data_IF_178151199278
#
_entry.id   IF_178151199278
#
_cell.length_a   1.000
_cell.length_b   1.000
_cell.length_c   1.000
_cell.angle_alpha   90.00
_cell.angle_beta   90.00
_cell.angle_gamma   90.00
#
_symmetry.space_group_name_H-M   'P 1'
#
loop_
_entity.id
_entity.type
_entity.pdbx_description
1 polymer ?
#
# COMPACT_ATOMS: atom_id res chain seq x y z
N UNK A 1 -11.09 -26.17 -5.94
CA UNK A 1 -9.94 -25.10 -6.13
C UNK A 1 -10.23 -23.80 -7.51
N UNK A 2 -10.98 -22.66 -6.66
CA UNK A 2 -10.91 -21.44 -7.40
C UNK A 2 -9.34 -20.98 -7.73
N UNK A 3 -10.22 -20.70 -8.87
CA UNK A 3 -8.24 -19.75 -9.54
C UNK A 3 -8.44 -18.31 -8.91
N UNK A 4 -7.71 -17.71 -8.26
CA UNK A 4 -7.34 -16.16 -7.95
C UNK A 4 -6.80 -15.94 -9.49
N UNK A 5 -8.06 -15.44 -10.31
CA UNK A 5 -7.61 -14.61 -11.33
C UNK A 5 -6.94 -13.21 -11.67
N UNK A 6 -7.51 -12.52 -10.44
CA UNK A 6 -7.09 -10.95 -10.06
C UNK A 6 -7.29 -10.53 -8.65
N UNK A 7 -5.75 -10.05 -8.02
CA UNK A 7 -5.69 -9.52 -6.71
C UNK A 7 -4.85 -7.96 -6.95
N UNK A 8 -5.49 -7.16 -6.95
CA UNK A 8 -5.11 -5.51 -7.23
C UNK A 8 -5.16 -5.02 -5.62
N UNK A 9 -3.54 -4.57 -5.51
CA UNK A 9 -3.42 -3.54 -4.13
C UNK A 9 -2.97 -2.70 -4.49
N UNK A 10 -3.57 -1.95 -4.74
CA UNK A 10 -3.38 -0.36 -5.10
C UNK A 10 -3.67 0.59 -3.99
N UNK A 11 -2.35 1.58 -3.74
CA UNK A 11 -2.41 2.37 -3.05
C UNK A 11 -2.58 1.60 -1.44
N UNK A 12 -1.99 0.79 -1.11
CA UNK A 12 -2.18 -0.07 -0.03
C UNK A 12 -1.01 0.12 0.80
N UNK A 13 -0.76 -0.14 2.03
CA UNK A 13 0.11 -0.11 3.44
C UNK A 13 -0.11 -1.28 3.80
N UNK A 14 1.17 -2.20 3.50
CA UNK A 14 1.26 -3.22 4.20
C UNK A 14 2.87 -3.08 5.57
N UNK A 15 2.72 -3.32 6.35
CA UNK A 15 3.72 -2.29 7.17
C UNK A 15 3.05 -2.63 8.67
N UNK A 16 4.67 -3.65 9.49
CA UNK A 16 4.18 -4.17 11.36
C UNK A 16 5.45 -4.52 11.57
N UNK A 17 5.50 -5.56 12.72
CA UNK A 17 6.63 -5.82 13.51
C UNK A 17 7.53 -7.16 13.10
N UNK A 18 6.91 -7.56 11.78
CA UNK A 18 7.53 -9.01 11.19
C UNK A 18 8.36 -8.81 10.35
N UNK A 19 9.65 -8.94 10.02
CA UNK A 19 10.35 -8.57 8.99
C UNK A 19 9.64 -9.30 7.96
N UNK A 20 8.94 -9.95 7.11
CA UNK A 20 8.17 -9.96 6.22
C UNK A 20 6.46 -10.29 6.63
N UNK A 21 5.73 -8.95 6.54
CA UNK A 21 4.70 -9.09 6.61
C UNK A 21 3.74 -9.43 5.85
N UNK A 22 4.00 -10.24 4.48
CA UNK A 22 3.78 -10.71 3.73
C UNK A 22 3.85 -11.87 3.49
N UNK A 23 2.89 -13.02 3.05
CA UNK A 23 3.39 -14.70 3.04
C UNK A 23 2.36 -14.96 1.64
N UNK A 24 3.03 -15.15 0.51
CA UNK A 24 1.90 -15.81 -0.74
C UNK A 24 2.59 -17.26 -0.92
N UNK A 25 1.77 -17.88 -0.77
CA UNK A 25 1.73 -19.35 -1.39
C UNK A 25 0.40 -19.69 -2.25
N UNK A 26 1.46 -20.29 -3.42
CA UNK A 26 0.76 -20.68 -4.58
C UNK A 26 0.35 -22.16 -4.72
N UNK A 27 -0.99 -22.65 -4.63
CA UNK A 27 -0.78 -24.25 -4.94
C UNK A 27 -0.87 -24.86 -6.47
N UNK A 28 -0.80 -25.59 -6.71
CA UNK A 28 -0.36 -26.24 -8.08
C UNK A 28 -1.26 -26.38 -8.99
N UNK A 29 -2.60 -26.02 -8.59
CA UNK A 29 -3.66 -26.46 -9.37
C UNK A 29 -4.47 -24.58 -9.32
N UNK A 30 -4.66 -24.64 -10.32
CA UNK A 30 -5.74 -22.85 -10.62
C UNK A 30 -4.58 -21.60 -10.84
N UNK A 31 -5.06 -20.71 -11.66
CA UNK A 31 -4.52 -19.28 -11.64
C UNK A 31 -4.41 -18.74 -10.42
N UNK A 32 -3.25 -18.18 -10.30
CA UNK A 32 -2.84 -17.27 -8.87
C UNK A 32 -2.06 -16.03 -9.62
N UNK A 33 -3.20 -14.60 -9.59
CA UNK A 33 -2.74 -13.40 -10.10
C UNK A 33 -2.95 -12.44 -8.94
N UNK A 34 -1.80 -11.92 -8.63
CA UNK A 34 -1.54 -10.89 -7.85
C UNK A 34 -0.65 -9.38 -8.38
N UNK A 35 -1.17 -8.17 -7.94
CA UNK A 35 -0.29 -7.19 -8.55
C UNK A 35 -0.53 -6.01 -7.06
N UNK A 36 0.95 -5.69 -6.44
CA UNK A 36 0.95 -4.51 -5.61
C UNK A 36 1.35 -3.58 -6.57
N UNK A 37 0.66 -2.25 -6.69
CA UNK A 37 0.52 -1.07 -6.95
C UNK A 37 0.61 0.51 -6.47
N UNK A 38 1.69 1.15 -6.37
CA UNK A 38 1.75 2.38 -5.86
C UNK A 38 1.56 2.17 -4.16
N UNK A 39 2.45 1.23 -3.70
CA UNK A 39 1.89 0.90 -2.45
C UNK A 39 3.83 0.62 -1.63
N UNK A 40 3.09 0.97 -0.32
CA UNK A 40 4.42 0.87 0.82
C UNK A 40 4.32 -0.55 1.09
N UNK A 41 4.89 -1.84 0.77
CA UNK A 41 5.27 -3.58 1.25
C UNK A 41 6.48 -3.57 2.54
N UNK A 42 6.52 -4.22 3.80
CA UNK A 42 7.81 -4.82 3.87
C UNK A 42 7.77 -6.33 3.89
N UNK A 43 8.78 -6.29 3.16
CA UNK A 43 9.00 -8.14 2.67
C UNK A 43 10.91 -8.13 3.33
N UNK A 44 11.18 -9.56 3.55
CA UNK A 44 12.11 -9.82 3.19
C UNK A 44 12.70 -10.37 2.20
N UNK A 45 13.73 -9.19 1.54
CA UNK A 45 14.58 -9.26 0.07
C UNK A 45 15.27 -10.78 -0.10
N UNK A 46 15.35 -11.62 0.89
CA UNK A 46 16.32 -12.73 0.91
C UNK A 46 14.72 -13.87 0.05
N UNK A 47 13.32 -13.56 0.92
CA UNK A 47 12.36 -14.96 0.26
C UNK A 47 11.28 -14.21 -0.33
N UNK A 48 11.79 -13.06 -0.73
CA UNK A 48 10.35 -12.28 -1.93
C UNK A 48 11.35 -11.39 -2.60
N UNK A 49 11.48 -11.85 -3.60
CA UNK A 49 12.24 -11.28 -5.27
C UNK A 49 11.20 -9.48 -5.34
N UNK A 50 11.71 -8.70 -4.78
CA UNK A 50 11.03 -7.42 -4.93
C UNK A 50 11.55 -6.38 -6.16
N UNK A 51 12.17 -7.20 -7.22
CA UNK A 51 12.87 -6.81 -8.28
C UNK A 51 11.53 -7.52 -9.81
N UNK A 52 10.61 -8.59 -9.16
CA UNK A 52 9.18 -9.01 -9.80
C UNK A 52 8.43 -7.89 -10.31
N UNK A 53 8.84 -7.15 -11.61
CA UNK A 53 7.67 -6.61 -11.60
C UNK A 53 6.36 -6.75 -12.51
N UNK A 54 5.98 -8.02 -13.00
CA UNK A 54 5.22 -8.79 -12.58
C UNK A 54 4.05 -8.58 -11.47
N UNK A 55 4.45 -8.16 -10.33
CA UNK A 55 3.63 -8.50 -8.88
C UNK A 55 3.96 -7.04 -8.25
N UNK A 56 5.15 -6.35 -8.85
CA UNK A 56 5.71 -5.20 -8.14
C UNK A 56 5.33 -3.75 -9.03
N UNK A 57 4.75 -2.76 -8.80
CA UNK A 57 4.90 -1.56 -9.74
C UNK A 57 4.78 -0.87 -8.73
N UNK A 58 6.20 0.08 -8.69
CA UNK A 58 6.00 1.58 -7.83
C UNK A 58 6.04 0.99 -6.57
N UNK A 59 6.69 0.01 -6.14
CA UNK A 59 6.38 -0.27 -4.82
C UNK A 59 7.40 0.38 -4.01
N UNK A 60 7.23 0.44 -2.71
CA UNK A 60 8.47 1.13 -1.97
C UNK A 60 8.39 0.09 -0.37
N UNK A 61 9.89 -0.35 -0.79
CA UNK A 61 10.08 -1.73 0.37
C UNK A 61 10.65 -0.93 1.02
N UNK A 62 10.13 -1.92 2.31
CA UNK A 62 11.01 -1.57 3.65
C UNK A 62 11.59 -0.24 3.80
N UNK A 63 10.36 0.84 3.83
CA UNK A 63 10.43 1.79 4.59
C UNK A 63 9.57 2.29 5.27
N UNK A 64 9.97 2.84 6.52
CA UNK A 64 8.85 2.97 7.47
C UNK A 64 7.70 4.36 7.30
N UNK A 65 6.43 3.51 7.59
CA UNK A 65 5.22 4.15 6.33
C UNK A 65 5.05 5.98 7.35
N UNK A 66 5.92 6.43 8.58
CA UNK A 66 5.94 7.18 9.53
C UNK A 66 4.37 7.44 9.73
N UNK A 67 3.49 6.45 9.99
CA UNK A 67 2.03 6.17 10.42
C UNK A 67 2.23 7.16 11.91
N UNK A 68 1.46 8.12 12.37
CA UNK A 68 1.35 8.92 13.39
C UNK A 68 0.74 7.74 14.31
N UNK A 69 0.84 8.04 15.70
CA UNK A 69 0.33 7.50 16.86
C UNK A 69 -0.73 8.34 17.80
N UNK A 70 -1.37 9.28 17.46
CA UNK A 70 -1.33 10.78 18.29
C UNK A 70 -2.20 10.39 19.36
N UNK A 71 -2.14 10.47 20.46
CA UNK A 71 -2.77 10.53 21.68
C UNK A 71 -3.14 8.70 22.46
N UNK A 72 -2.55 7.71 21.64
CA UNK A 72 -2.93 6.36 21.90
C UNK A 72 -4.36 6.08 21.39
N UNK A 73 -4.59 6.74 20.26
CA UNK A 73 -5.95 6.10 19.62
C UNK A 73 -5.74 5.45 19.10
N UNK A 74 -6.39 4.22 19.39
CA UNK A 74 -6.24 2.77 18.23
C UNK A 74 -6.66 3.07 17.12
N UNK A 75 -5.95 2.43 15.99
CA UNK A 75 -6.13 2.85 14.27
C UNK A 75 -6.41 3.90 13.89
N UNK A 76 -4.86 4.99 14.59
CA UNK A 76 -4.60 6.96 13.89
C UNK A 76 -3.72 5.93 12.91
N UNK A 77 -4.13 6.43 11.21
CA UNK A 77 -3.36 6.15 10.14
C UNK A 77 -3.58 7.44 9.46
N UNK A 78 -3.36 9.10 10.59
CA UNK A 78 -2.45 9.52 9.93
C UNK A 78 -1.29 10.05 9.87
N UNK A 79 -0.95 10.40 8.93
CA UNK A 79 1.09 10.19 8.55
C UNK A 79 1.59 11.79 8.35
N UNK A 80 2.91 11.30 9.36
CA UNK A 80 3.65 12.46 9.23
C UNK A 80 3.87 13.05 8.46
N UNK A 81 4.61 14.47 8.05
CA UNK A 81 4.71 14.80 6.56
C UNK A 81 5.91 14.92 6.37
N UNK A 82 6.61 14.23 6.60
CA UNK A 82 8.15 13.57 5.98
C UNK A 82 7.79 11.85 5.54
N UNK A 83 6.25 11.37 5.75
CA UNK A 83 6.51 10.44 5.30
C UNK A 83 6.60 9.96 3.76
N UNK A 84 7.22 8.24 3.37
CA UNK A 84 7.41 8.72 2.34
C UNK A 84 5.58 8.32 1.25
N UNK A 85 4.92 7.97 1.79
CA UNK A 85 3.91 7.59 1.57
C UNK A 85 2.80 9.20 0.82
N UNK A 86 3.95 9.93 1.41
CA UNK A 86 3.03 11.31 0.31
C UNK A 86 3.27 11.63 -0.82
N UNK A 87 2.20 12.13 -1.67
CA UNK A 87 2.04 11.84 -3.18
C UNK A 87 2.15 10.58 -3.83
N UNK A 88 2.47 9.62 -3.28
CA UNK A 88 3.37 8.09 -3.89
C UNK A 88 2.10 7.39 -4.24
N UNK A 89 0.73 7.53 -4.36
CA UNK A 89 -0.02 6.67 -4.70
C UNK A 89 -0.51 7.04 -6.17
N UNK A 90 -1.82 6.20 -6.99
CA UNK A 90 -2.08 5.63 -8.10
C UNK A 90 -2.70 6.92 -8.37
N UNK A 91 -3.10 8.13 -8.86
CA UNK A 91 -4.26 8.93 -9.74
C UNK A 91 -5.24 7.76 -10.18
N UNK A 92 -4.97 7.31 -10.85
CA UNK A 92 -6.03 6.87 -11.81
C UNK A 92 -7.38 5.83 -11.05
N UNK A 93 -7.04 5.54 -9.92
CA UNK A 93 -7.42 4.40 -9.16
C UNK A 93 -8.40 5.82 -8.08
N UNK A 94 -7.40 6.82 -7.67
CA UNK A 94 -8.39 7.99 -7.00
C UNK A 94 -9.02 8.91 -7.56
N UNK A 95 -9.32 8.43 -8.75
CA UNK A 95 -10.20 9.58 -9.83
C UNK A 95 -11.56 8.82 -9.26
N UNK A 96 -11.55 7.54 -9.18
CA UNK A 96 -12.84 6.22 -8.77
C UNK A 96 -13.13 6.53 -7.61
N UNK A 97 -12.29 6.87 -6.83
CA UNK A 97 -12.38 6.94 -5.25
C UNK A 97 -11.87 7.82 -4.40
N UNK A 98 -12.11 9.06 -5.19
CA UNK A 98 -11.86 10.38 -4.64
C UNK A 98 -11.25 10.99 -3.17
N UNK A 99 -12.57 10.22 -2.08
CA UNK A 99 -12.16 10.70 -0.87
C UNK A 99 -11.55 9.10 0.02
N UNK A 100 -10.87 10.09 0.99
CA UNK A 100 -10.47 9.02 2.11
C UNK A 100 -11.52 8.83 3.32
N UNK A 101 -10.88 8.08 3.89
CA UNK A 101 -11.94 7.50 5.29
C UNK A 101 -12.63 8.97 6.11
N UNK A 102 -11.59 10.04 6.08
CA UNK A 102 -12.57 11.77 6.85
C UNK A 102 -13.11 12.33 5.93
N UNK A 103 -13.27 11.85 4.40
CA UNK A 103 -14.08 12.97 3.33
C UNK A 103 -13.30 13.75 2.62
N UNK A 104 -11.51 13.94 3.36
CA UNK A 104 -10.68 14.43 2.11
C UNK A 104 -10.22 14.17 1.02
N UNK A 105 -10.10 14.86 0.14
CA UNK A 105 -9.87 14.65 -1.47
C UNK A 105 -8.52 14.66 -1.77
N UNK A 106 -8.64 13.29 -2.00
CA UNK A 106 -7.34 12.38 -2.47
C UNK A 106 -6.52 12.69 -3.56
N UNK A 107 -7.00 13.67 -4.65
CA UNK A 107 -6.56 14.42 -6.02
C UNK A 107 -6.69 15.93 -5.85
N UNK A 108 -6.57 16.54 -4.26
CA UNK A 108 -6.46 17.87 -3.98
C UNK A 108 -5.47 18.83 -4.61
N UNK A 109 -4.18 17.95 -4.84
CA UNK A 109 -2.55 18.52 -5.02
C UNK A 109 -2.10 17.72 -5.89
N UNK A 110 -0.77 16.91 -5.84
CA UNK A 110 -0.29 16.36 -6.70
C UNK A 110 -0.49 15.01 -7.11
N UNK A 111 -0.65 14.40 -6.44
CA UNK A 111 -1.09 12.91 -6.41
C UNK A 111 -1.53 12.63 -5.15
N UNK A 112 -2.14 11.61 -4.79
CA UNK A 112 -2.94 11.10 -4.19
C UNK A 112 -2.02 10.41 -2.94
N UNK A 113 -2.13 11.01 -1.64
CA UNK A 113 -1.17 9.35 -0.67
C UNK A 113 -1.53 8.17 -0.50
N UNK A 114 -0.69 7.04 -0.69
CA UNK A 114 -0.31 5.52 -0.16
C UNK A 114 -1.47 5.75 1.40
N UNK A 115 -2.21 4.68 1.12
CA UNK A 115 -3.16 4.34 2.29
C UNK A 115 -4.28 5.15 2.63
N UNK A 116 -4.85 4.84 3.95
CA UNK A 116 -5.95 5.11 4.29
C UNK A 116 -6.91 6.41 4.48
N UNK A 117 -5.35 7.37 4.72
CA UNK A 117 -5.57 9.00 4.80
C UNK A 117 -5.14 9.99 4.14
N UNK A 118 -5.23 10.75 3.40
CA UNK A 118 -4.77 12.43 2.94
C UNK A 118 -3.86 12.69 3.91
N UNK A 119 -3.04 13.45 3.75
CA UNK A 119 -2.49 14.23 4.50
C UNK A 119 -2.65 15.58 4.71
N UNK A 120 -3.45 16.29 5.34
CA UNK A 120 -3.87 17.87 5.55
C UNK A 120 -2.51 18.32 6.43
N UNK A 121 -2.71 19.57 5.49
CA UNK A 121 -1.76 20.38 5.79
C UNK A 121 -2.39 22.30 6.35
#
# INVERSE_FOLDING_TARGET
IRPMINANFINTVVYGNLENEIFIEKTEFGDFNYLFKNSLVKVDPNTVDTSNYEVFSNVIFNQNPRILNLQNIEYDFQIDSISPLINSGDNQISILYPNDIFGNNRINDKAPDIGAIEKVY
#
